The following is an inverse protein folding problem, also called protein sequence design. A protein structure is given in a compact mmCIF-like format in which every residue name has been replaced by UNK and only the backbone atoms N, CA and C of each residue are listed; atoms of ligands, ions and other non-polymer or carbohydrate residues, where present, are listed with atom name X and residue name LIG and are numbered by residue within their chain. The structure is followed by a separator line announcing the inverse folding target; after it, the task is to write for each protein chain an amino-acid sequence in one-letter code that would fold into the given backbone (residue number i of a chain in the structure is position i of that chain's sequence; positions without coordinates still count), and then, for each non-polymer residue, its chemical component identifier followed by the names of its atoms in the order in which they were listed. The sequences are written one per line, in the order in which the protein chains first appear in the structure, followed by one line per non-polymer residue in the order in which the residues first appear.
data_IF_631936524606
#
_entry.id   IF_631936524606
#
_cell.length_a   1.000
_cell.length_b   1.000
_cell.length_c   1.000
_cell.angle_alpha   90.00
_cell.angle_beta   90.00
_cell.angle_gamma   90.00
#
_symmetry.space_group_name_H-M   'P 1'
#
loop_
_entity.id
_entity.type
_entity.pdbx_description
1 polymer ?
#
# COMPACT_ATOMS: atom_id res chain seq x y z
N UNK A 1 0.32 16.81 -14.08
CA UNK A 1 -0.73 15.71 -13.18
C UNK A 1 0.32 16.51 -11.42
N UNK A 2 0.19 16.81 -10.70
CA UNK A 2 0.63 17.36 -9.87
C UNK A 2 1.03 16.30 -8.82
N UNK A 3 0.53 14.60 -8.58
CA UNK A 3 0.67 14.07 -7.94
C UNK A 3 1.20 12.64 -8.51
N UNK A 4 1.46 12.82 -9.41
CA UNK A 4 1.16 11.08 -10.91
C UNK A 4 2.64 10.20 -10.02
N UNK A 5 3.75 10.80 -9.62
CA UNK A 5 5.05 9.86 -9.04
C UNK A 5 4.35 8.80 -8.00
N UNK A 6 3.69 9.97 -6.89
CA UNK A 6 3.19 9.51 -5.82
C UNK A 6 2.36 8.13 -5.99
N UNK A 7 1.03 9.09 -6.95
CA UNK A 7 0.17 7.96 -7.12
C UNK A 7 0.58 6.50 -7.61
N UNK A 8 1.50 6.29 -8.80
CA UNK A 8 1.72 5.10 -9.20
C UNK A 8 2.61 4.62 -8.23
N UNK A 9 3.45 5.32 -7.50
CA UNK A 9 3.82 4.12 -6.37
C UNK A 9 3.09 3.57 -5.56
N UNK A 10 1.97 4.21 -4.78
CA UNK A 10 1.23 3.94 -3.87
C UNK A 10 0.65 2.69 -4.76
N UNK A 11 -0.07 3.19 -5.97
CA UNK A 11 -0.86 1.94 -7.05
C UNK A 11 0.74 0.30 -7.05
N UNK A 12 1.56 1.09 -7.01
CA UNK A 12 2.51 -0.22 -7.26
C UNK A 12 2.65 -1.06 -5.82
N UNK A 13 2.74 -0.19 -4.91
CA UNK A 13 3.09 -0.93 -3.65
C UNK A 13 1.50 -1.71 -2.94
N UNK A 14 0.63 -1.06 -3.80
CA UNK A 14 -1.50 -2.00 -3.17
C UNK A 14 -0.72 -3.23 -4.57
N UNK A 15 -0.44 -3.40 -5.73
CA UNK A 15 -0.39 -4.40 -6.27
C UNK A 15 0.30 -5.60 -5.95
N UNK A 16 1.66 -5.34 -5.23
CA UNK A 16 2.90 -5.69 -4.73
C UNK A 16 2.14 -6.61 -3.35
N UNK A 17 0.70 -5.77 -2.65
CA UNK A 17 0.68 -6.69 -1.30
C UNK A 17 -0.73 -7.44 -1.77
N UNK A 18 -1.05 -6.82 -2.62
CA UNK A 18 -2.94 -7.93 -3.47
C UNK A 18 -2.26 -9.25 -3.97
N UNK A 19 -0.96 -9.03 -4.84
CA UNK A 19 -0.19 -10.22 -5.21
C UNK A 19 0.10 -11.11 -4.24
N UNK A 20 0.38 -10.32 -3.23
CA UNK A 20 1.06 -11.39 -2.28
C UNK A 20 0.55 -12.24 -0.86
N UNK A 21 -0.88 -11.07 -0.83
CA UNK A 21 -1.95 -12.18 -0.52
C UNK A 21 -2.56 -12.88 -0.91
N UNK A 22 -3.13 -12.24 -1.80
CA UNK A 22 -4.25 -13.54 -2.57
C UNK A 22 -5.71 -12.36 -2.10
N UNK A 23 -6.68 -12.78 -2.69
CA UNK A 23 -8.15 -12.22 -1.96
C UNK A 23 -8.33 -12.80 -0.63
N UNK A 24 -9.52 -12.66 -0.05
CA UNK A 24 -10.46 -13.56 0.98
C UNK A 24 -9.95 -12.76 2.27
N UNK A 25 -9.11 -12.44 2.17
CA UNK A 25 -8.41 -11.10 3.66
C UNK A 25 -9.56 -9.86 3.84
N UNK A 26 -9.45 -9.73 5.63
CA UNK A 26 -10.08 -8.44 6.37
C UNK A 26 -9.21 -7.31 5.46
N UNK A 27 -9.77 -6.35 5.51
CA UNK A 27 -8.94 -5.49 4.95
C UNK A 27 -8.29 -4.32 6.01
N UNK A 28 -8.43 -5.00 7.11
CA UNK A 28 -7.54 -4.80 7.98
C UNK A 28 -5.91 -5.60 8.14
N UNK A 29 -6.14 -6.62 7.58
CA UNK A 29 -4.47 -6.88 6.80
C UNK A 29 -3.87 -6.58 5.69
N UNK A 30 -4.71 -6.08 4.71
CA UNK A 30 -4.32 -5.16 3.95
C UNK A 30 -3.72 -4.07 4.19
N UNK A 31 -4.78 -2.99 4.89
CA UNK A 31 -3.93 -1.46 5.41
C UNK A 31 -2.49 -2.27 6.33
N UNK A 32 -2.63 -3.02 7.30
CA UNK A 32 -1.41 -3.34 8.05
C UNK A 32 -0.26 -3.89 7.34
N UNK A 33 -0.55 -4.62 5.81
CA UNK A 33 0.88 -4.82 4.93
C UNK A 33 1.13 -3.42 4.18
N UNK A 34 0.08 -2.97 3.99
CA UNK A 34 0.46 -1.51 3.17
C UNK A 34 1.53 -0.39 4.43
N UNK A 35 0.89 0.01 5.09
CA UNK A 35 1.67 0.20 6.31
C UNK A 35 3.04 0.49 6.77
N UNK A 36 3.15 -1.25 6.83
CA UNK A 36 4.94 -2.34 6.80
C UNK A 36 5.31 -1.28 5.11
N UNK A 37 5.04 -1.79 3.97
CA UNK A 37 5.46 -1.27 2.79
C UNK A 37 5.45 0.29 2.37
N UNK A 38 4.64 1.26 2.83
CA UNK A 38 4.99 3.21 3.10
C UNK A 38 5.91 3.37 4.40
N UNK A 39 6.09 2.52 4.85
CA UNK A 39 7.65 2.66 6.27
C UNK A 39 8.58 2.39 5.41
N UNK A 40 8.57 1.41 4.27
CA UNK A 40 9.90 0.83 4.16
C UNK A 40 10.37 1.81 2.23
N UNK A 41 9.04 2.17 2.28
CA UNK A 41 9.33 3.20 1.10
C UNK A 41 9.55 4.96 1.50
N UNK A 42 9.74 4.97 2.66
CA UNK A 42 9.38 6.37 3.21
C UNK A 42 8.37 7.59 2.95
N UNK A 43 7.29 6.47 2.98
CA UNK A 43 5.50 6.93 2.24
C UNK A 43 5.09 7.18 3.62
N UNK A 44 4.73 9.01 3.97
CA UNK A 44 3.91 9.05 5.25
C UNK A 44 2.72 8.25 5.03
N UNK A 45 1.99 8.01 6.03
CA UNK A 45 0.84 7.56 5.90
C UNK A 45 0.31 7.58 7.13
N UNK A 46 -1.01 7.47 7.43
CA UNK A 46 -1.49 7.32 8.53
C UNK A 46 -2.77 6.01 8.89
N UNK A 47 -2.92 4.91 9.34
CA UNK A 47 -3.91 3.90 9.55
C UNK A 47 -5.47 4.81 10.16
N UNK A 48 -6.39 4.12 9.59
CA UNK A 48 -7.45 4.47 9.95
C UNK A 48 -8.17 3.67 10.60
#
# INVERSE_FOLDING_TARGET
MKFKDLTEKIIEIFFKVYNKLGYGFLEKVYENAMMIKFKKEGIHAVSQ
#
